data_IF_669149050713
#
_entry.id   IF_669149050713
#
_cell.length_a   1.000
_cell.length_b   1.000
_cell.length_c   1.000
_cell.angle_alpha   90.00
_cell.angle_beta   90.00
_cell.angle_gamma   90.00
#
_symmetry.space_group_name_H-M   'P 1'
#
loop_
_entity.id
_entity.type
_entity.pdbx_description
1 polymer ?
#
# COMPACT_ATOMS: atom_id res chain seq x y z
N UNK A 1 29.74 -7.24 -66.62
CA UNK A 1 31.19 -7.15 -65.65
C UNK A 1 30.53 -5.95 -64.78
N UNK A 2 30.77 -4.37 -65.29
CA UNK A 2 30.55 -3.45 -64.43
C UNK A 2 29.41 -3.69 -63.44
N UNK A 3 28.39 -4.46 -63.89
CA UNK A 3 27.38 -4.71 -62.36
C UNK A 3 27.43 -5.41 -61.47
N UNK A 4 28.41 -6.84 -61.99
CA UNK A 4 28.47 -7.40 -60.97
C UNK A 4 29.70 -6.76 -59.94
N UNK A 5 30.47 -6.46 -60.59
CA UNK A 5 31.87 -5.73 -59.62
C UNK A 5 31.41 -4.50 -58.92
N UNK A 6 30.34 -3.59 -59.40
CA UNK A 6 29.06 -3.05 -58.03
C UNK A 6 28.61 -3.79 -56.90
N UNK A 7 27.40 -4.65 -57.51
CA UNK A 7 27.20 -5.38 -56.15
C UNK A 7 28.27 -6.25 -55.52
N UNK A 8 29.44 -6.67 -55.62
CA UNK A 8 30.52 -7.43 -55.16
C UNK A 8 30.99 -6.33 -53.98
N UNK A 9 31.23 -4.99 -54.86
CA UNK A 9 31.81 -3.76 -53.87
C UNK A 9 31.06 -2.87 -52.65
N UNK A 10 29.69 -3.19 -53.39
CA UNK A 10 28.64 -2.63 -51.81
C UNK A 10 27.99 -3.43 -50.88
N UNK A 11 28.88 -4.94 -51.44
CA UNK A 11 28.78 -5.96 -50.51
C UNK A 11 29.62 -6.06 -49.27
N UNK A 12 30.72 -5.90 -49.89
CA UNK A 12 32.42 -5.39 -48.80
C UNK A 12 32.18 -4.52 -48.28
N UNK A 13 31.33 -2.97 -48.25
CA UNK A 13 31.34 -1.81 -48.08
C UNK A 13 29.97 -2.38 -46.70
N UNK A 14 29.05 -2.91 -47.22
CA UNK A 14 28.11 -3.41 -46.06
C UNK A 14 28.69 -4.60 -44.83
N UNK A 15 29.75 -5.19 -45.50
CA UNK A 15 29.95 -5.92 -44.68
C UNK A 15 31.51 -6.02 -43.54
N UNK A 16 31.96 -5.06 -43.92
CA UNK A 16 33.25 -4.46 -43.17
C UNK A 16 32.86 -2.70 -42.40
N UNK A 17 31.78 -2.56 -42.88
CA UNK A 17 31.76 -1.16 -42.51
C UNK A 17 30.56 -0.93 -41.25
N UNK A 18 29.63 -1.25 -42.26
CA UNK A 18 28.15 -1.39 -41.07
C UNK A 18 27.87 -2.53 -40.35
N UNK A 19 28.36 -4.05 -40.26
CA UNK A 19 28.54 -5.22 -39.69
C UNK A 19 29.61 -4.62 -38.28
N UNK A 20 30.41 -4.44 -38.60
CA UNK A 20 31.35 -3.83 -36.96
C UNK A 20 30.83 -2.13 -36.21
N UNK A 21 29.86 -1.66 -37.37
CA UNK A 21 29.47 0.05 -36.54
C UNK A 21 28.28 -0.33 -35.45
N UNK A 22 27.79 -1.65 -36.20
CA UNK A 22 25.82 -2.02 -35.50
C UNK A 22 26.60 -3.28 -34.46
N UNK A 23 27.73 -3.58 -34.18
CA UNK A 23 28.22 -4.71 -33.38
C UNK A 23 29.19 -3.61 -32.33
N UNK A 24 29.72 -3.04 -32.32
CA UNK A 24 29.83 -1.76 -31.61
C UNK A 24 29.13 -0.96 -30.77
N UNK A 25 28.37 -0.50 -31.35
CA UNK A 25 26.89 0.09 -30.46
C UNK A 25 26.53 -0.96 -29.90
N UNK A 26 25.98 -2.05 -30.42
CA UNK A 26 25.28 -3.15 -29.19
C UNK A 26 26.22 -3.09 -28.48
N UNK A 27 27.61 -3.75 -28.32
CA UNK A 27 28.42 -4.06 -27.43
C UNK A 27 28.88 -2.96 -26.23
N UNK A 28 29.09 -1.70 -27.04
CA UNK A 28 30.06 -0.66 -26.24
C UNK A 28 29.11 0.42 -25.89
N UNK A 29 27.28 0.45 -26.04
CA UNK A 29 26.42 1.02 -25.27
C UNK A 29 26.53 2.94 -25.44
N UNK A 30 27.19 3.34 -26.23
CA UNK A 30 27.44 4.59 -26.69
C UNK A 30 26.04 5.13 -27.80
N UNK A 31 25.20 5.76 -26.41
CA UNK A 31 24.41 7.00 -26.65
C UNK A 31 24.44 8.35 -26.88
N UNK A 32 24.26 8.66 -28.29
CA UNK A 32 24.48 10.49 -28.14
C UNK A 32 24.22 10.98 -26.68
N UNK A 33 25.34 12.34 -26.10
CA UNK A 33 25.31 12.99 -25.24
C UNK A 33 24.07 14.02 -25.66
N UNK A 34 23.67 13.84 -24.82
CA UNK A 34 22.68 15.51 -24.12
C UNK A 34 21.83 15.94 -25.38
N UNK A 35 20.23 16.03 -25.23
CA UNK A 35 19.15 16.94 -25.24
C UNK A 35 18.84 17.25 -24.03
N UNK A 36 18.17 18.40 -23.85
CA UNK A 36 17.87 19.16 -22.46
C UNK A 36 16.53 18.43 -22.22
N UNK A 37 17.00 18.59 -20.69
CA UNK A 37 15.68 17.87 -19.79
C UNK A 37 14.75 18.51 -19.62
N UNK A 38 13.44 17.53 -20.27
CA UNK A 38 12.20 17.91 -20.89
C UNK A 38 11.94 17.61 -19.10
N UNK A 39 10.43 18.43 -18.69
CA UNK A 39 9.57 18.08 -18.50
C UNK A 39 9.05 16.79 -18.26
N UNK A 40 9.54 15.82 -17.49
CA UNK A 40 9.09 14.46 -17.15
C UNK A 40 7.65 14.41 -17.11
N UNK A 41 7.13 13.66 -18.33
CA UNK A 41 5.69 12.33 -18.86
C UNK A 41 5.79 11.50 -18.15
N UNK A 42 4.81 11.45 -17.37
CA UNK A 42 4.75 10.53 -16.02
C UNK A 42 5.41 8.81 -16.74
N UNK A 43 5.48 9.28 -17.93
CA UNK A 43 6.48 7.60 -18.69
C UNK A 43 8.03 7.92 -18.17
N UNK A 44 8.81 8.93 -17.35
CA UNK A 44 9.61 8.63 -17.47
C UNK A 44 10.45 8.55 -15.73
N UNK A 45 9.27 9.15 -15.19
CA UNK A 45 9.59 8.59 -13.90
C UNK A 45 9.78 7.01 -13.38
N UNK A 46 11.44 7.09 -12.86
CA UNK A 46 11.91 6.06 -12.25
C UNK A 46 11.43 6.15 -10.69
N UNK A 47 10.82 5.33 -10.11
CA UNK A 47 11.11 4.46 -8.43
C UNK A 47 12.37 3.41 -8.20
N UNK A 48 12.83 3.91 -7.39
CA UNK A 48 13.53 2.73 -6.70
C UNK A 48 13.11 2.23 -5.66
N UNK A 49 12.98 1.05 -5.72
CA UNK A 49 11.67 0.17 -4.78
C UNK A 49 12.79 -1.22 -3.97
N UNK A 50 12.91 -1.05 -3.01
CA UNK A 50 13.49 -1.96 -2.05
C UNK A 50 12.63 -3.43 -1.69
N UNK A 51 12.82 -4.34 -2.78
CA UNK A 51 12.44 -5.46 -2.95
C UNK A 51 12.92 -6.63 -1.83
N UNK A 52 11.76 -6.66 -1.15
CA UNK A 52 12.05 -7.17 0.59
C UNK A 52 12.13 -9.23 0.07
N UNK A 53 11.98 -9.38 -0.50
CA UNK A 53 12.14 -10.89 -1.17
C UNK A 53 13.70 -11.03 -1.74
N UNK A 54 13.77 -10.30 -2.59
CA UNK A 54 14.84 -10.46 -3.08
C UNK A 54 16.45 -9.90 -2.42
N UNK A 55 16.30 -9.21 -1.41
CA UNK A 55 17.32 -7.97 -0.84
C UNK A 55 17.93 -7.30 -1.74
N UNK A 56 17.31 -6.41 -2.64
CA UNK A 56 17.70 -5.50 -3.69
C UNK A 56 17.12 -4.12 -3.62
N UNK A 57 17.29 -3.17 -4.28
CA UNK A 57 16.95 -1.95 -5.05
C UNK A 57 16.67 -2.36 -6.18
N UNK A 58 15.91 -2.19 -7.08
CA UNK A 58 15.08 -2.13 -8.26
C UNK A 58 14.58 -0.81 -8.87
N UNK A 59 14.94 -0.33 -9.84
CA UNK A 59 14.76 0.91 -10.19
C UNK A 59 13.28 0.25 -11.69
N UNK A 60 12.32 1.27 -11.61
CA UNK A 60 11.41 0.77 -12.65
C UNK A 60 10.71 1.96 -12.54
N UNK A 61 9.56 2.39 -13.80
CA UNK A 61 8.70 3.18 -14.20
C UNK A 61 7.67 3.54 -13.18
N UNK A 62 6.80 4.32 -12.55
CA UNK A 62 6.29 4.43 -11.34
C UNK A 62 4.93 3.87 -11.52
N UNK A 63 4.65 4.27 -13.44
CA UNK A 63 3.23 3.26 -12.81
C UNK A 63 2.95 1.94 -13.26
N UNK A 64 3.68 1.12 -13.67
CA UNK A 64 4.45 0.09 -13.75
C UNK A 64 3.92 -0.44 -11.91
N UNK A 65 5.22 0.54 -11.23
CA UNK A 65 5.31 0.03 -9.78
C UNK A 65 3.42 0.18 -9.48
N UNK A 66 2.71 1.71 -9.95
CA UNK A 66 1.45 1.44 -9.08
C UNK A 66 0.46 0.24 -10.08
N UNK A 67 0.46 0.20 -11.20
CA UNK A 67 0.07 -1.47 -11.12
C UNK A 67 0.27 -2.56 -10.42
N UNK A 68 1.74 -2.68 -9.80
CA UNK A 68 1.75 -3.93 -9.03
C UNK A 68 1.17 -3.87 -7.79
N UNK A 69 0.97 -2.44 -7.15
CA UNK A 69 0.84 -2.06 -5.92
C UNK A 69 -0.97 -1.73 -5.84
N UNK A 70 -1.75 -1.71 -6.76
CA UNK A 70 -3.00 -1.98 -6.50
C UNK A 70 -3.30 -3.09 -6.92
N UNK A 71 -2.25 -4.45 -7.79
CA UNK A 71 -2.72 -5.51 -7.74
C UNK A 71 -2.87 -6.12 -6.99
N UNK A 72 -1.67 -6.28 -5.47
CA UNK A 72 -1.38 -6.54 -4.12
C UNK A 72 -2.77 -5.98 -3.51
N UNK A 73 -2.83 -4.86 -3.19
CA UNK A 73 -3.53 -3.93 -2.07
C UNK A 73 -4.87 -4.14 -2.38
N UNK A 74 -5.69 -4.09 -3.43
CA UNK A 74 -7.05 -4.30 -3.34
C UNK A 74 -7.48 -5.32 -4.50
N UNK A 75 -8.73 -6.12 -4.12
CA UNK A 75 -9.04 -7.32 -5.15
C UNK A 75 -9.44 -6.83 -6.31
N UNK A 76 -8.96 -7.21 -7.52
CA UNK A 76 -9.31 -6.69 -8.99
C UNK A 76 -10.86 -6.77 -9.42
N UNK A 77 -11.50 -7.33 -8.44
CA UNK A 77 -13.15 -7.27 -8.99
C UNK A 77 -13.89 -5.98 -8.61
N UNK A 78 -13.06 -5.33 -7.54
CA UNK A 78 -13.45 -4.23 -7.20
C UNK A 78 -14.05 -3.15 -8.36
N UNK A 79 -14.64 -2.36 -8.37
CA UNK A 79 -15.47 -1.38 -8.97
C UNK A 79 -14.05 -0.70 -9.65
N UNK A 80 -14.17 0.28 -10.94
CA UNK A 80 -13.30 0.37 -11.57
C UNK A 80 -12.83 1.93 -11.39
N UNK A 81 -13.66 2.69 -10.41
CA UNK A 81 -13.48 4.02 -9.87
C UNK A 81 -12.90 3.46 -8.53
N UNK A 82 -12.95 2.83 -7.46
CA UNK A 82 -12.16 2.25 -6.57
C UNK A 82 -10.95 1.72 -6.58
N UNK A 83 -10.79 1.29 -8.22
CA UNK A 83 -9.24 0.97 -8.11
C UNK A 83 -8.66 2.24 -9.05
N UNK A 84 -9.09 2.87 -9.37
CA UNK A 84 -8.41 4.35 -9.56
C UNK A 84 -7.96 5.15 -8.61
N UNK A 85 -9.06 5.33 -7.32
CA UNK A 85 -8.76 6.01 -6.21
C UNK A 85 -7.31 4.86 -5.48
N UNK A 86 -7.66 4.17 -5.53
CA UNK A 86 -6.28 2.84 -4.97
C UNK A 86 -4.77 3.62 -6.00
N UNK A 87 -5.76 3.72 -7.23
CA UNK A 87 -4.21 3.86 -7.94
C UNK A 87 -3.86 5.18 -7.69
N UNK A 88 -4.52 6.17 -7.33
CA UNK A 88 -4.05 7.20 -7.08
C UNK A 88 -3.60 7.78 -5.75
N UNK A 89 -3.95 7.39 -4.67
CA UNK A 89 -3.61 7.18 -3.32
C UNK A 89 -2.31 6.38 -3.57
N UNK A 90 -1.66 5.22 -4.15
CA UNK A 90 -0.56 4.27 -4.29
C UNK A 90 0.24 5.56 -5.37
N UNK A 91 0.17 6.36 -6.12
CA UNK A 91 1.02 7.07 -6.68
C UNK A 91 1.07 8.16 -5.84
N UNK A 92 0.35 8.90 -5.17
CA UNK A 92 0.69 9.76 -4.27
C UNK A 92 1.84 9.54 -3.19
N UNK A 93 1.43 8.35 -2.26
CA UNK A 93 2.24 7.33 -1.23
C UNK A 93 3.94 7.36 -1.65
N UNK A 94 3.49 6.81 -3.33
CA UNK A 94 5.24 6.39 -3.59
C UNK A 94 5.75 8.07 -3.96
N UNK A 95 5.15 9.16 -4.84
CA UNK A 95 5.14 10.35 -4.80
C UNK A 95 6.54 11.08 -3.77
N UNK A 96 5.28 11.21 -2.38
CA UNK A 96 5.32 11.54 -1.20
C UNK A 96 7.36 11.45 -0.48
N UNK A 97 7.87 9.82 -1.24
CA UNK A 97 8.69 9.43 -0.57
C UNK A 97 10.05 9.34 -1.70
N UNK A 98 9.63 9.69 -2.62
CA UNK A 98 10.54 9.71 -3.94
C UNK A 98 11.39 10.65 -3.88
N UNK A 99 12.67 10.63 -3.57
CA UNK A 99 13.58 11.94 -3.99
C UNK A 99 13.67 12.61 -4.68
N UNK A 100 13.00 11.98 -6.05
CA UNK A 100 13.19 12.94 -7.15
C UNK A 100 11.95 14.22 -6.85
N UNK A 101 11.04 14.18 -6.01
CA UNK A 101 10.09 14.77 -6.08
C UNK A 101 10.12 15.25 -4.02
N UNK A 102 11.39 15.20 -3.77
CA UNK A 102 12.12 16.09 -2.40
C UNK A 102 11.58 15.65 -0.89
N UNK A 103 10.99 13.72 -1.51
CA UNK A 103 10.95 12.65 -0.51
C UNK A 103 12.35 12.14 -0.02
N UNK A 104 12.21 11.56 0.97
CA UNK A 104 13.44 11.23 2.33
C UNK A 104 13.55 9.89 1.53
N UNK A 105 12.59 9.13 0.93
CA UNK A 105 12.87 7.46 1.17
C UNK A 105 12.41 6.63 1.99
N UNK A 106 12.99 5.93 2.55
CA UNK A 106 12.92 4.64 3.73
C UNK A 106 14.20 4.41 3.84
N UNK A 107 14.46 5.08 5.47
CA UNK A 107 15.52 5.18 6.07
C UNK A 107 16.21 3.71 6.43
N UNK A 108 15.47 2.57 6.50
CA UNK A 108 16.05 1.10 7.15
C UNK A 108 17.03 0.66 5.41
N UNK A 109 16.68 1.10 4.58
CA UNK A 109 17.22 0.69 3.36
C UNK A 109 17.71 2.11 2.07
N UNK A 110 18.57 2.66 2.62
CA UNK A 110 19.29 3.88 1.97
C UNK A 110 19.03 3.59 0.63
N UNK A 111 18.64 4.74 -0.21
CA UNK A 111 18.85 4.36 -1.95
C UNK A 111 17.44 3.91 -2.07
N UNK A 112 16.47 2.99 -1.68
CA UNK A 112 15.19 3.11 -1.86
C UNK A 112 14.18 3.97 -1.29
N UNK A 113 13.25 4.37 -2.63
CA UNK A 113 12.00 5.18 -2.42
C UNK A 113 11.19 4.99 -1.76
N UNK A 114 10.69 3.24 -1.74
CA UNK A 114 9.79 2.35 -1.01
C UNK A 114 10.03 1.08 -1.03
N UNK A 115 9.43 0.28 0.04
CA UNK A 115 9.12 -0.64 -0.18
C UNK A 115 7.85 -1.47 -0.67
N UNK A 116 8.71 -2.90 -0.76
CA UNK A 116 7.88 -3.94 -1.59
C UNK A 116 7.09 -4.23 0.09
N UNK A 117 7.48 -4.39 0.92
CA UNK A 117 6.73 -4.51 2.36
C UNK A 117 5.82 -4.45 2.66
N UNK A 118 4.16 -4.52 2.56
CA UNK A 118 2.95 -3.80 3.22
C UNK A 118 3.50 -3.16 5.10
N UNK A 119 4.36 -4.00 5.41
CA UNK A 119 5.12 -3.31 7.14
C UNK A 119 5.91 -2.26 6.74
N UNK A 120 6.61 -1.78 5.37
CA UNK A 120 7.46 -0.68 5.58
C UNK A 120 7.05 0.23 4.36
N UNK A 121 6.37 -0.20 3.67
CA UNK A 121 5.67 0.69 2.36
C UNK A 121 4.25 0.02 2.04
N UNK A 122 4.46 -0.42 1.00
CA UNK A 122 3.14 -1.10 0.14
C UNK A 122 3.56 -2.68 -0.65
N UNK A 123 2.34 -2.83 -0.35
CA UNK A 123 2.55 -4.13 -1.25
C UNK A 123 2.63 -4.06 -2.53
N UNK A 124 3.13 -4.90 -2.88
CA UNK A 124 3.84 -5.00 -4.45
C UNK A 124 3.51 -6.52 -4.81
N UNK A 125 3.34 -6.75 -6.03
CA UNK A 125 3.16 -8.32 -6.60
C UNK A 125 3.29 -8.41 -8.24
N UNK A 126 4.57 -9.17 -8.71
CA UNK A 126 4.96 -9.13 -9.64
C UNK A 126 4.36 -10.39 -10.88
N UNK A 127 4.18 -10.05 -12.10
CA UNK A 127 3.34 -10.59 -13.14
C UNK A 127 3.72 -12.30 -12.86
N UNK A 128 4.02 -13.16 -12.32
CA UNK A 128 4.66 -14.30 -11.78
C UNK A 128 3.42 -15.28 -10.59
N UNK A 129 3.58 -13.73 -9.59
CA UNK A 129 2.82 -14.08 -8.05
C UNK A 129 1.29 -13.96 -8.69
N UNK A 130 0.80 -12.63 -9.36
CA UNK A 130 -0.15 -12.44 -10.08
C UNK A 130 -1.00 -13.36 -11.19
N UNK A 131 -0.12 -14.05 -11.79
CA UNK A 131 -0.20 -15.20 -12.76
C UNK A 131 -1.01 -16.38 -12.50
N UNK A 132 0.29 -16.84 -10.76
CA UNK A 132 -0.22 -17.72 -10.01
C UNK A 132 -1.50 -17.72 -9.00
N UNK A 133 -1.80 -16.11 -8.70
CA UNK A 133 -2.83 -16.23 -8.21
C UNK A 133 -4.28 -16.19 -9.00
N UNK A 134 -3.96 -15.56 -10.29
CA UNK A 134 -5.39 -15.61 -11.08
C UNK A 134 -5.84 -16.29 -12.00
N UNK A 135 -4.18 -17.30 -12.01
CA UNK A 135 -4.41 -18.22 -13.43
C UNK A 135 -4.36 -17.14 -14.87
N UNK A 136 -3.34 -17.96 -15.99
CA UNK A 136 -3.50 -16.87 -17.32
C UNK A 136 -4.73 -16.13 -17.89
N UNK A 137 -5.75 -16.60 -17.94
CA UNK A 137 -6.94 -16.00 -18.18
C UNK A 137 -7.20 -15.09 -17.16
N UNK A 138 -7.48 -15.12 -15.71
CA UNK A 138 -7.54 -14.44 -15.10
C UNK A 138 -6.48 -13.09 -14.69
N UNK A 139 -5.74 -13.28 -15.33
CA UNK A 139 -4.44 -12.23 -14.94
C UNK A 139 -4.28 -11.45 -16.21
N UNK A 140 -4.80 -11.97 -17.65
CA UNK A 140 -5.13 -11.13 -18.43
C UNK A 140 -5.81 -9.61 -18.52
N UNK A 141 -7.27 -10.69 -17.81
CA UNK A 141 -8.68 -10.29 -17.70
C UNK A 141 -8.42 -8.55 -16.41
N UNK A 142 -8.00 -9.12 -15.33
CA UNK A 142 -7.82 -8.42 -13.95
C UNK A 142 -6.24 -7.74 -14.21
N UNK A 143 -5.32 -7.52 -15.06
CA UNK A 143 -4.59 -6.49 -15.31
C UNK A 143 -4.41 -6.03 -16.31
N UNK A 144 -5.64 -6.15 -17.47
CA UNK A 144 -6.27 -5.26 -18.24
C UNK A 144 -6.68 -3.92 -17.28
N UNK A 145 -8.08 -4.67 -16.92
CA UNK A 145 -8.89 -3.65 -15.61
C UNK A 145 -7.78 -2.52 -14.63
N UNK A 146 -6.77 -3.50 -13.95
CA UNK A 146 -5.99 -2.55 -13.20
C UNK A 146 -4.75 -1.79 -13.87
N UNK A 147 -4.92 -2.15 -15.37
CA UNK A 147 -3.71 -1.31 -16.05
C UNK A 147 -4.80 -0.02 -16.64
N UNK A 148 -5.96 -0.32 -16.96
CA UNK A 148 -6.92 0.67 -17.73
C UNK A 148 -7.21 1.95 -15.97
N UNK A 149 -7.39 1.18 -15.09
CA UNK A 149 -7.66 1.93 -14.08
C UNK A 149 -6.16 3.09 -13.63
N UNK A 150 -4.92 2.72 -13.91
CA UNK A 150 -3.62 3.41 -13.54
C UNK A 150 -3.50 4.80 -14.54
N UNK A 151 -4.13 3.92 -15.74
CA UNK A 151 -3.57 4.56 -17.07
C UNK A 151 -4.46 5.83 -17.08
N UNK A 152 -6.30 5.54 -16.45
CA UNK A 152 -7.24 6.77 -16.57
C UNK A 152 -6.71 7.72 -15.89
N UNK A 153 -6.36 7.32 -14.79
CA UNK A 153 -5.45 8.29 -13.56
C UNK A 153 -3.68 8.48 -13.51
N UNK A 154 -3.37 8.59 -14.67
CA UNK A 154 -1.73 8.42 -14.97
C UNK A 154 -1.17 9.98 -14.70
N UNK A 155 -0.51 10.00 -13.79
CA UNK A 155 0.45 10.98 -13.23
C UNK A 155 -0.65 12.15 -12.20
N UNK A 156 -2.12 11.52 -11.98
CA UNK A 156 -2.83 12.01 -10.80
C UNK A 156 -2.32 11.61 -9.42
N UNK A 157 -1.82 12.74 -8.59
CA UNK A 157 -2.20 12.63 -6.78
C UNK A 157 -2.60 13.60 -6.45
N UNK A 158 -3.02 12.97 -5.18
CA UNK A 158 -3.49 13.93 -4.07
C UNK A 158 -2.62 14.49 -2.98
N UNK A 159 -2.61 15.97 -2.83
CA UNK A 159 -2.38 17.44 -2.40
C UNK A 159 -2.79 17.81 -1.35
N UNK A 160 -2.19 18.64 -0.55
CA UNK A 160 -2.66 19.83 0.48
C UNK A 160 -1.77 20.69 0.38
N UNK A 161 -2.34 22.13 0.30
CA UNK A 161 -1.82 23.23 0.26
C UNK A 161 -0.26 23.06 -1.06
N UNK A 162 -0.53 22.39 -1.96
CA UNK A 162 -0.01 22.28 -3.04
C UNK A 162 1.12 20.93 -3.03
N UNK A 163 1.42 20.32 -1.45
CA UNK A 163 2.23 19.52 -0.97
C UNK A 163 1.51 17.88 -0.91
N UNK A 164 2.24 16.87 -1.54
CA UNK A 164 2.15 15.53 -1.62
C UNK A 164 1.11 15.15 -0.17
N UNK A 165 0.18 14.57 -0.28
CA UNK A 165 -0.22 13.89 1.02
C UNK A 165 0.27 12.74 1.79
N UNK A 166 0.41 12.77 2.77
CA UNK A 166 0.62 11.16 3.54
C UNK A 166 -0.89 10.21 3.26
N UNK A 167 -0.81 9.67 2.12
CA UNK A 167 -1.97 8.65 1.15
C UNK A 167 -1.79 7.67 1.68
N UNK A 168 -1.92 7.05 3.02
CA UNK A 168 -2.27 6.02 3.57
C UNK A 168 -3.50 5.54 3.78
N UNK A 169 -3.93 4.50 3.40
CA UNK A 169 -4.96 3.01 3.21
C UNK A 169 -5.14 1.96 4.16
N UNK A 170 -6.24 1.69 3.91
CA UNK A 170 -6.62 0.19 4.36
C UNK A 170 -7.30 -0.78 4.35
N UNK A 171 -7.94 -2.11 4.85
CA UNK A 171 -8.85 -2.87 3.97
C UNK A 171 -10.08 -2.36 4.55
N UNK A 172 -10.34 -2.19 5.76
CA UNK A 172 -11.94 -2.19 5.99
C UNK A 172 -11.50 -1.72 7.52
N UNK A 173 -12.57 -0.54 7.91
CA UNK A 173 -12.54 0.16 9.07
C UNK A 173 -13.37 -0.07 10.04
N UNK A 174 -14.50 -0.36 9.88
CA UNK A 174 -15.59 -0.32 10.45
C UNK A 174 -16.49 0.65 10.64
N UNK A 175 -16.85 1.17 11.54
CA UNK A 175 -17.91 2.13 11.22
C UNK A 175 -17.45 2.87 10.59
N UNK A 176 -16.46 3.61 11.04
CA UNK A 176 -15.43 5.29 10.72
C UNK A 176 -14.09 4.85 10.43
N UNK A 177 -13.23 5.69 9.69
CA UNK A 177 -12.19 5.74 9.88
C UNK A 177 -11.34 6.17 11.34
N UNK A 178 -10.06 6.24 11.84
CA UNK A 178 -9.41 6.73 12.94
C UNK A 178 -8.78 8.29 11.79
N UNK A 179 -8.44 9.22 12.50
CA UNK A 179 -8.12 10.42 12.42
C UNK A 179 -6.31 9.48 12.56
N UNK A 180 -5.45 10.33 12.27
CA UNK A 180 -3.54 10.23 11.89
C UNK A 180 -3.29 10.39 13.42
N UNK A 181 -3.86 11.36 13.88
CA UNK A 181 -3.72 11.88 15.51
C UNK A 181 -3.96 10.83 16.23
N UNK A 182 -4.80 10.31 16.23
CA UNK A 182 -5.39 8.77 17.18
C UNK A 182 -4.72 7.58 17.28
N UNK A 183 -4.08 7.58 15.68
CA UNK A 183 -3.36 6.15 15.78
C UNK A 183 -1.78 7.02 15.69
N UNK A 184 -1.09 7.76 15.25
CA UNK A 184 0.18 7.78 15.29
C UNK A 184 0.40 9.79 16.46
N UNK A 185 -0.22 9.56 16.82
CA UNK A 185 -0.26 10.59 17.47
C UNK A 185 -0.05 12.38 16.80
N UNK A 186 0.41 12.29 15.61
CA UNK A 186 0.83 13.27 14.41
C UNK A 186 -0.65 13.88 13.67
N UNK A 187 -1.15 15.08 13.98
CA UNK A 187 -2.42 15.57 13.39
C UNK A 187 -1.89 16.03 12.10
N UNK A 188 -2.62 15.93 11.23
CA UNK A 188 -3.24 15.56 9.57
C UNK A 188 -4.20 16.32 8.96
N UNK A 189 -4.39 17.63 9.14
CA UNK A 189 -5.56 18.29 8.35
C UNK A 189 -6.24 17.41 7.44
N UNK A 190 -5.68 16.53 6.46
CA UNK A 190 -6.49 15.67 5.79
C UNK A 190 -6.67 14.51 6.00
N UNK A 191 -6.61 13.62 7.40
CA UNK A 191 -6.40 12.34 8.00
C UNK A 191 -7.77 12.58 8.84
N UNK A 192 -8.38 12.96 8.61
CA UNK A 192 -9.46 12.85 10.02
C UNK A 192 -10.36 11.65 10.06
N UNK A 193 -10.75 11.38 10.66
CA UNK A 193 -12.10 10.59 10.94
C UNK A 193 -13.31 10.50 10.19
N UNK A 194 -14.14 9.98 9.15
CA UNK A 194 -15.50 10.10 8.46
C UNK A 194 -16.03 8.75 8.68
N UNK A 195 -17.24 9.01 8.27
CA UNK A 195 -18.40 7.24 8.37
C UNK A 195 -17.53 6.81 7.25
N UNK A 196 -17.77 5.10 7.62
CA UNK A 196 -17.31 4.29 6.37
C UNK A 196 -18.96 3.18 6.51
N UNK A 197 -19.55 3.41 6.25
CA UNK A 197 -20.72 2.10 6.53
C UNK A 197 -20.61 0.99 5.24
N UNK A 198 -20.23 1.40 4.38
CA UNK A 198 -20.07 0.39 3.40
C UNK A 198 -19.31 -0.98 3.12
N UNK A 199 -18.52 -0.84 3.85
CA UNK A 199 -17.56 -2.02 3.96
C UNK A 199 -18.13 -3.46 5.13
N UNK A 200 -19.13 -2.73 5.87
CA UNK A 200 -19.73 -3.65 6.48
C UNK A 200 -19.97 -5.22 5.83
N UNK A 201 -20.20 -4.70 4.34
CA UNK A 201 -19.73 -6.39 3.26
C UNK A 201 -18.81 -6.88 3.37
N UNK A 202 -17.32 -6.52 3.52
CA UNK A 202 -16.67 -6.74 3.85
C UNK A 202 -16.51 -8.41 4.52
N UNK A 203 -15.83 -9.32 3.90
CA UNK A 203 -15.78 -10.85 4.28
C UNK A 203 -14.44 -10.64 5.50
N UNK A 204 -13.98 -9.64 5.55
CA UNK A 204 -12.84 -9.47 6.57
C UNK A 204 -13.92 -7.91 7.58
N UNK A 205 -14.97 -7.89 7.43
CA UNK A 205 -15.55 -6.84 8.40
C UNK A 205 -15.29 -7.47 10.26
N UNK A 206 -15.53 -8.62 10.37
CA UNK A 206 -15.48 -8.99 11.46
C UNK A 206 -14.71 -10.25 11.80
N UNK A 207 -13.55 -10.21 12.65
CA UNK A 207 -12.88 -11.62 13.23
C UNK A 207 -13.28 -11.75 14.90
N UNK A 208 -13.19 -13.36 15.44
CA UNK A 208 -13.27 -13.58 16.66
C UNK A 208 -11.88 -14.23 16.77
N UNK A 209 -10.94 -13.56 17.50
CA UNK A 209 -9.78 -14.93 18.19
C UNK A 209 -10.03 -15.22 19.53
N UNK A 210 -9.98 -16.14 19.96
CA UNK A 210 -9.60 -16.74 21.10
C UNK A 210 -8.20 -16.76 21.56
N UNK A 211 -7.90 -16.72 22.87
CA UNK A 211 -6.68 -16.91 23.36
C UNK A 211 -6.19 -17.85 24.64
N UNK A 212 -5.65 -18.58 24.96
CA UNK A 212 -5.23 -19.13 26.29
C UNK A 212 -4.48 -18.30 27.06
N UNK A 213 -5.11 -17.89 28.48
CA UNK A 213 -3.97 -17.08 29.66
C UNK A 213 -2.78 -17.54 29.19
N UNK A 214 -2.53 -18.48 29.08
CA UNK A 214 -0.73 -19.38 28.80
C UNK A 214 -0.15 -18.09 27.31
N UNK A 215 -1.42 -18.21 26.37
CA UNK A 215 -0.78 -17.76 25.09
C UNK A 215 -0.67 -16.43 25.03
N UNK A 216 -1.83 -15.51 26.16
CA UNK A 216 -1.64 -14.19 26.33
C UNK A 216 -0.21 -13.97 26.95
N UNK A 217 -0.03 -14.58 28.18
CA UNK A 217 1.43 -14.44 28.66
C UNK A 217 2.43 -14.77 27.85
N UNK A 218 2.46 -15.71 27.35
CA UNK A 218 3.85 -15.85 26.38
C UNK A 218 3.80 -14.80 25.11
N UNK A 219 2.70 -14.26 24.44
CA UNK A 219 2.62 -13.42 23.53
C UNK A 219 2.99 -12.01 24.49
N UNK A 220 2.52 -11.46 25.01
CA UNK A 220 2.08 -9.80 25.85
C UNK A 220 3.94 -10.32 26.91
N UNK A 221 3.98 -11.00 27.67
CA UNK A 221 5.10 -11.31 28.26
C UNK A 221 4.43 -11.81 29.29
N UNK A 222 5.39 -12.60 30.55
CA UNK A 222 4.72 -13.02 31.69
C UNK A 222 4.28 -11.76 32.54
N UNK A 223 3.10 -12.10 33.26
CA UNK A 223 2.96 -11.51 33.83
C UNK A 223 2.38 -12.33 35.08
N UNK A 224 2.75 -11.85 36.86
CA UNK A 224 2.61 -12.72 37.57
C UNK A 224 0.81 -13.27 37.94
N UNK A 225 0.13 -11.86 37.34
CA UNK A 225 -1.69 -11.61 37.48
C UNK A 225 -2.13 -12.63 36.91
N UNK A 226 -1.71 -12.55 35.17
CA UNK A 226 -2.21 -13.27 34.37
C UNK A 226 -1.91 -15.06 34.71
N UNK A 227 -0.67 -15.21 35.08
CA UNK A 227 -0.59 -16.70 35.69
C UNK A 227 -1.61 -16.77 36.41
N UNK A 228 -1.61 -15.73 37.68
CA UNK A 228 -2.64 -16.18 38.74
C UNK A 228 -3.97 -16.26 37.96
N UNK A 229 -4.45 -15.73 37.33
CA UNK A 229 -5.46 -15.49 36.83
C UNK A 229 -6.19 -16.97 36.30
N UNK A 230 -4.80 -17.44 35.64
CA UNK A 230 -4.94 -18.80 34.64
C UNK A 230 -5.04 -20.08 36.22
N UNK A 231 -4.32 -19.85 36.81
CA UNK A 231 -4.73 -20.69 38.10
C UNK A 231 -5.92 -20.64 38.76
N UNK A 232 -6.24 -19.76 39.41
CA UNK A 232 -7.52 -19.48 40.54
C UNK A 232 -8.55 -19.04 39.66
N UNK A 233 -8.69 -19.36 38.32
CA UNK A 233 -10.40 -19.41 37.44
C UNK A 233 -10.57 -17.48 37.65
N UNK A 234 -10.07 -16.71 38.09
CA UNK A 234 -9.95 -15.01 38.41
C UNK A 234 -10.67 -14.73 36.58
N UNK A 235 -11.84 -14.04 36.37
CA UNK A 235 -12.11 -13.23 35.20
C UNK A 235 -11.91 -11.80 35.35
N UNK A 236 -11.16 -11.32 36.21
CA UNK A 236 -11.14 -9.97 36.50
C UNK A 236 -9.58 -8.89 35.97
N UNK A 237 -8.95 -10.30 34.95
CA UNK A 237 -7.75 -9.55 34.39
C UNK A 237 -7.71 -8.26 33.29
N UNK A 238 -8.50 -8.33 31.96
CA UNK A 238 -8.91 -7.61 31.42
C UNK A 238 -9.58 -6.32 31.75
N UNK A 239 -9.35 -5.23 30.88
CA UNK A 239 -10.33 -4.07 31.35
C UNK A 239 -9.56 -3.06 30.04
N UNK A 240 -10.39 -2.51 29.29
CA UNK A 240 -10.27 -1.87 28.39
C UNK A 240 -9.63 -0.28 29.34
N UNK A 241 -8.76 0.59 28.82
CA UNK A 241 -8.71 1.38 30.00
C UNK A 241 -9.12 2.80 28.96
N UNK A 242 -8.81 3.08 27.65
CA UNK A 242 -8.72 4.07 26.71
C UNK A 242 -9.46 3.70 25.67
N UNK A 243 -10.54 4.14 24.90
CA UNK A 243 -11.04 3.99 23.27
C UNK A 243 -10.82 5.38 23.14
N UNK A 244 -10.32 5.85 21.71
CA UNK A 244 -10.18 6.67 20.82
C UNK A 244 -11.68 7.08 20.36
N UNK A 245 -11.31 8.48 19.73
CA UNK A 245 -12.52 9.46 19.34
C UNK A 245 -13.29 8.15 17.99
N UNK A 246 -12.47 7.30 17.84
CA UNK A 246 -13.15 6.27 16.71
C UNK A 246 -13.71 5.46 17.06
N UNK A 247 -13.52 5.06 18.10
CA UNK A 247 -13.91 4.00 19.17
C UNK A 247 -12.81 2.55 18.81
N UNK A 248 -11.93 3.20 18.48
CA UNK A 248 -10.62 1.68 18.68
C UNK A 248 -10.03 1.64 20.16
N UNK A 249 -9.49 0.95 20.32
CA UNK A 249 -8.90 0.76 21.53
C UNK A 249 -7.27 1.59 21.82
N UNK A 250 -7.29 2.30 22.72
CA UNK A 250 -6.08 3.65 22.93
C UNK A 250 -5.60 2.81 23.79
N UNK A 251 -5.91 2.48 24.61
CA UNK A 251 -5.04 1.71 25.84
C UNK A 251 -5.86 0.22 26.47
N UNK A 252 -5.35 -0.73 27.23
CA UNK A 252 -6.10 -1.54 27.66
C UNK A 252 -5.17 -2.96 29.10
N UNK A 253 -5.47 -2.37 30.30
CA UNK A 253 -4.87 -3.29 31.02
C UNK A 253 -5.22 -4.82 30.70
N UNK A 254 -4.52 -5.25 30.76
CA UNK A 254 -4.09 -7.26 30.84
C UNK A 254 -3.04 -7.40 32.24
N UNK A 255 -3.95 -8.28 33.14
CA UNK A 255 -3.07 -8.16 34.49
C UNK A 255 -2.64 -6.94 34.94
N UNK A 256 -1.02 -6.26 35.35
CA UNK A 256 -0.57 -5.64 35.97
C UNK A 256 -0.27 -4.68 34.58
N UNK A 257 -0.40 -5.01 33.12
CA UNK A 257 0.09 -4.99 32.59
C UNK A 257 -1.12 -3.18 31.84
N UNK A 258 -0.65 -1.61 31.53
CA UNK A 258 -1.36 -1.38 30.64
C UNK A 258 -0.59 -0.96 29.43
N UNK A 259 -1.43 -1.60 28.69
CA UNK A 259 -0.62 -1.61 27.04
C UNK A 259 -1.48 -1.06 25.72
N UNK A 260 -0.79 -0.64 24.92
CA UNK A 260 -1.37 -0.24 23.74
C UNK A 260 -2.58 -0.71 22.84
N UNK A 261 -3.24 -0.39 22.23
CA UNK A 261 -4.51 -0.98 21.23
C UNK A 261 -3.29 -1.92 20.65
N UNK A 262 -2.52 -1.14 19.64
CA UNK A 262 -1.34 -1.39 19.06
C UNK A 262 -0.49 -2.30 19.37
N UNK A 263 -0.03 -2.19 20.47
CA UNK A 263 1.20 -3.44 20.57
C UNK A 263 -0.19 -4.83 20.82
N UNK A 264 -1.09 -4.69 21.35
CA UNK A 264 -2.34 -5.99 21.08
C UNK A 264 -2.30 -6.15 20.31
N UNK A 265 -2.80 -5.71 19.09
CA UNK A 265 -2.80 -6.01 17.73
C UNK A 265 -1.64 -6.88 16.93
N UNK A 266 -0.79 -5.89 17.20
CA UNK A 266 0.58 -6.71 16.95
C UNK A 266 1.04 -8.35 17.10
N UNK A 267 1.41 -8.19 18.81
CA UNK A 267 1.44 -9.39 19.21
C UNK A 267 0.70 -10.45 19.23
N UNK A 268 -0.54 -10.24 19.13
CA UNK A 268 -1.87 -11.16 19.08
C UNK A 268 -2.44 -11.63 17.58
N UNK A 269 -1.97 -10.90 16.95
CA UNK A 269 -1.90 -11.03 15.19
C UNK A 269 -3.63 -10.57 15.14
N UNK A 270 -4.51 -9.62 15.79
CA UNK A 270 -5.21 -8.75 15.35
C UNK A 270 -5.97 -8.43 14.01
N UNK A 271 -6.93 -8.05 13.40
CA UNK A 271 -7.18 -7.42 12.37
C UNK A 271 -6.76 -6.00 12.66
N UNK A 272 -7.14 -5.92 13.86
CA UNK A 272 -7.57 -4.03 13.69
C UNK A 272 -7.42 -3.61 15.24
N UNK A 273 -7.09 -2.69 16.00
CA UNK A 273 -7.53 -2.12 17.36
C UNK A 273 -8.76 -1.79 17.34
N UNK A 274 -9.84 -1.94 16.59
CA UNK A 274 -10.98 -1.95 17.31
C UNK A 274 -11.52 -3.12 16.97
N UNK A 275 -11.44 -3.66 18.53
CA UNK A 275 -11.72 -4.78 19.24
C UNK A 275 -12.60 -4.48 20.87
N UNK A 276 -13.12 -5.21 20.94
CA UNK A 276 -13.98 -6.02 22.75
C UNK A 276 -13.18 -7.45 22.49
N UNK A 277 -13.12 -7.27 24.31
CA UNK A 277 -12.47 -8.72 24.88
C UNK A 277 -13.31 -8.85 25.84
N UNK A 278 -13.67 -10.29 26.24
CA UNK A 278 -14.42 -10.62 27.14
C UNK A 278 -13.44 -11.88 27.33
N UNK A 279 -13.61 -12.07 29.14
CA UNK A 279 -13.04 -12.84 29.96
C UNK A 279 -13.55 -14.02 29.81
N UNK A 280 -13.26 -15.37 28.95
CA UNK A 280 -13.98 -16.97 29.69
C UNK A 280 -13.26 -17.36 30.77
N UNK A 281 -13.45 -18.48 30.95
CA UNK A 281 -12.87 -19.43 32.18
C UNK A 281 -11.33 -19.78 32.36
N UNK A 282 -10.78 -19.78 31.37
CA UNK A 282 -8.70 -19.78 31.17
C UNK A 282 -8.80 -19.11 29.50
N UNK A 283 -9.58 -18.83 29.29
CA UNK A 283 -9.22 -17.78 27.80
C UNK A 283 -9.83 -16.03 27.52
N UNK A 284 -9.13 -15.25 27.02
CA UNK A 284 -9.47 -14.29 26.49
C UNK A 284 -10.34 -14.12 25.04
N UNK A 285 -11.23 -13.73 25.24
CA UNK A 285 -11.95 -13.79 23.54
C UNK A 285 -11.88 -12.57 22.80
N UNK A 286 -11.29 -11.97 21.67
CA UNK A 286 -10.88 -10.79 20.77
C UNK A 286 -12.03 -10.70 20.03
N UNK A 287 -12.98 -9.69 20.03
CA UNK A 287 -13.74 -9.86 18.77
C UNK A 287 -13.11 -8.48 17.88
N UNK A 288 -12.76 -8.41 16.91
CA UNK A 288 -12.10 -7.59 15.95
C UNK A 288 -13.06 -7.19 14.64
N UNK A 289 -13.28 -5.99 14.80
CA UNK A 289 -14.09 -5.21 13.87
C UNK A 289 -13.19 -4.07 12.86
N UNK A 290 -13.28 -4.52 11.95
CA UNK A 290 -12.30 -3.54 10.18
C UNK A 290 -11.12 -4.27 10.36
N UNK A 291 -10.10 -4.37 9.01
CA UNK A 291 -8.77 -4.72 8.98
C UNK A 291 -7.61 -3.35 8.65
N UNK A 292 -6.73 -3.29 9.33
CA UNK A 292 -5.57 -2.26 9.05
C UNK A 292 -5.63 -1.61 9.90
N UNK A 293 -4.99 -0.18 10.04
CA UNK A 293 -4.82 1.22 10.78
C UNK A 293 -5.74 1.53 10.97
N UNK A 294 -6.94 2.17 9.69
CA UNK A 294 -8.10 2.55 9.98
C UNK A 294 -7.84 4.19 9.79
N UNK A 295 -6.65 4.28 9.05
CA UNK A 295 -6.83 5.53 8.86
C UNK A 295 -6.77 6.11 6.95
N UNK A 296 -7.14 7.34 6.96
CA UNK A 296 -7.32 7.38 5.63
C UNK A 296 -8.23 6.67 4.44
N UNK A 297 -7.81 6.19 3.30
CA UNK A 297 -8.84 5.57 2.43
C UNK A 297 -8.97 4.19 2.71
N UNK A 298 -10.62 3.79 2.82
CA UNK A 298 -10.81 2.69 3.02
C UNK A 298 -11.44 1.89 2.23
N UNK A 299 -10.78 0.77 1.90
CA UNK A 299 -10.69 0.13 0.26
C UNK A 299 -11.75 -0.46 0.40
N UNK A 300 -13.01 -0.94 1.06
CA UNK A 300 -14.16 -2.07 0.52
C UNK A 300 -15.47 -0.47 1.02
N UNK A 301 -14.95 0.49 1.48
CA UNK A 301 -15.52 1.74 1.87
C UNK A 301 -15.21 2.17 0.50
N UNK A 302 -14.59 2.45 -0.73
CA UNK A 302 -14.15 3.17 -1.94
C UNK A 302 -14.74 2.68 -3.10
N UNK A 303 -14.77 0.90 -2.98
CA UNK A 303 -15.77 0.23 -3.63
C UNK A 303 -17.89 0.26 -2.73
N UNK A 304 -17.80 0.33 -1.90
CA UNK A 304 -18.99 0.87 -2.11
C UNK A 304 -19.59 1.89 -2.41
N UNK A 305 -18.83 3.06 -2.39
CA UNK A 305 -19.06 4.17 -2.80
C UNK A 305 -19.17 4.14 -4.37
N UNK A 306 -18.34 3.62 -5.33
CA UNK A 306 -18.02 3.38 -6.14
C UNK A 306 -18.89 2.31 -6.84
N UNK A 307 -20.03 1.27 -6.07
CA UNK A 307 -20.98 0.99 -6.51
C UNK A 307 -22.24 1.64 -6.45
N UNK A 308 -22.42 3.15 -5.64
CA UNK A 308 -23.39 4.14 -5.62
C UNK A 308 -23.00 5.36 -6.46
N UNK A 309 -22.15 4.71 -7.89
CA UNK A 309 -22.09 5.31 -8.55
C UNK A 309 -21.28 6.74 -8.38
N UNK A 310 -20.14 7.18 -7.62
CA UNK A 310 -19.29 7.85 -7.04
C UNK A 310 -18.10 7.43 -7.65
N UNK A 311 -17.16 8.71 -8.37
CA UNK A 311 -16.08 8.48 -9.05
C UNK A 311 -15.12 8.22 -8.06
N UNK A 312 -13.66 8.54 -8.67
CA UNK A 312 -12.34 8.60 -7.73
C UNK A 312 -12.47 9.57 -6.99
N UNK A 313 -12.82 10.56 -8.05
CA UNK A 313 -12.52 12.21 -7.11
C UNK A 313 -13.35 12.13 -6.41
N UNK A 314 -14.41 12.16 -5.67
CA UNK A 314 -15.48 11.86 -4.91
C UNK A 314 -14.38 11.18 -3.98
N UNK A 315 -14.49 9.43 -3.73
CA UNK A 315 -13.63 8.51 -3.25
C UNK A 315 -12.60 9.26 -2.69
N UNK A 316 -11.69 10.17 -3.18
CA UNK A 316 -10.66 10.53 -2.39
C UNK A 316 -10.43 11.72 -1.38
N UNK A 317 -11.27 12.67 -2.27
CA UNK A 317 -12.06 13.70 -1.34
C UNK A 317 -12.77 13.11 -0.25
N UNK A 318 -13.65 12.10 -0.34
CA UNK A 318 -14.38 11.91 0.90
C UNK A 318 -13.23 11.51 2.20
N UNK A 319 -12.59 10.69 1.84
CA UNK A 319 -11.45 9.89 2.94
C UNK A 319 -10.29 10.59 3.20
N UNK A 320 -9.91 11.50 2.32
CA UNK A 320 -8.85 12.51 2.47
C UNK A 320 -9.30 14.10 2.63
N UNK A 321 -9.71 14.71 3.63
CA UNK A 321 -10.08 15.92 4.00
C UNK A 321 -10.03 17.07 3.07
N UNK A 322 -9.87 18.17 2.11
CA UNK A 322 -10.00 19.16 1.44
C UNK A 322 -8.62 19.26 1.06
N UNK A 323 -8.40 17.85 0.52
CA UNK A 323 -7.26 17.47 -0.67
C UNK A 323 -7.59 18.27 -1.84
N UNK A 324 -6.63 18.12 -3.21
CA UNK A 324 -6.81 18.93 -4.43
C UNK A 324 -6.21 17.47 -4.74
N UNK A 325 -6.88 17.73 -6.12
CA UNK A 325 -6.15 16.31 -7.35
C UNK A 325 -5.29 17.19 -8.20
N UNK A 326 -3.90 16.92 -8.40
CA UNK A 326 -3.06 17.22 -9.30
C UNK A 326 -2.22 16.60 -10.23
N UNK A 327 -1.83 16.70 -11.03
CA UNK A 327 -0.62 16.35 -12.03
C UNK A 327 0.30 16.31 -11.28
N UNK A 328 1.61 15.19 -11.61
CA UNK A 328 2.50 15.16 -11.02
C UNK A 328 3.45 16.10 -11.66
N UNK A 329 3.15 16.42 -12.69
CA UNK A 329 4.53 17.97 -13.19
C UNK A 329 3.75 19.01 -13.07
N UNK A 330 3.17 19.34 -12.22
CA UNK A 330 2.43 20.37 -11.88
C UNK A 330 1.73 20.97 -12.95
N UNK A 331 0.26 21.19 -12.69
CA UNK A 331 -0.17 21.90 -14.07
C UNK A 331 -1.33 22.45 -13.01
#
# INVERSE_FOLDING_TARGET
MKKVLAGAVGLIVFLVLIVPAVVIRSLFGLDPVGSPKGVAKGEDVVIRVYMAKQNQIVGMNLEEYVKGVVAAEMPAQFELEALKAQAVAARTYAVKHMATFGGEGIAAHPGADVSSDYREGQAWADEQELTARWGPLGYKVYWNKISQAVDETRGMIATYNGEPIIAVFHSTSGERTASAKEVWGSDYPYLKSVACNWDQQSPRYSETKEFSLSEIAERLGSDTDIVAAAQNGSTAAVQIAELTDSGRVGKIRIGSKLLSGGTVRDKLGLKSTNFKVETGADKLVFQTTGYGHGVGLCQYGANGLAKEGKDYQYILKYYYTGIDLTHISGS
#
